data_IF_076026440941
#
_entry.id   IF_076026440941
#
_cell.length_a   1.000
_cell.length_b   1.000
_cell.length_c   1.000
_cell.angle_alpha   90.00
_cell.angle_beta   90.00
_cell.angle_gamma   90.00
#
_symmetry.space_group_name_H-M   'P 1'
#
loop_
_entity.id
_entity.type
_entity.pdbx_description
1 polymer ?
#
# COMPACT_ATOMS: atom_id res chain seq x y z
N UNK A 1 8.79 -6.04 15.20
CA UNK A 1 9.51 -7.03 15.13
C UNK A 1 8.38 -7.76 16.61
N UNK A 2 9.28 -7.00 17.71
CA UNK A 2 8.81 -7.14 19.21
C UNK A 2 7.33 -7.02 19.14
N UNK A 3 6.31 -6.52 18.61
CA UNK A 3 4.85 -6.37 18.79
C UNK A 3 4.70 -7.94 18.31
N UNK A 4 5.20 -7.84 17.30
CA UNK A 4 4.63 -9.41 16.68
C UNK A 4 5.03 -10.83 16.93
N UNK A 5 6.05 -10.40 18.03
CA UNK A 5 6.75 -11.49 18.15
C UNK A 5 5.70 -12.23 19.73
N UNK A 6 6.04 -10.60 20.65
CA UNK A 6 5.15 -10.69 21.74
C UNK A 6 3.60 -11.34 21.79
N UNK A 7 2.93 -10.44 21.11
CA UNK A 7 1.77 -11.17 20.68
C UNK A 7 1.10 -12.04 19.88
N UNK A 8 2.26 -12.60 19.04
CA UNK A 8 1.90 -13.90 18.53
C UNK A 8 1.01 -13.71 16.89
N UNK A 9 0.62 -12.51 16.44
CA UNK A 9 -0.21 -11.84 15.99
C UNK A 9 0.14 -11.05 15.20
N UNK A 10 -0.45 -10.82 14.11
CA UNK A 10 -0.41 -9.66 13.14
C UNK A 10 -1.61 -8.73 13.27
N UNK A 11 -1.18 -7.31 13.84
CA UNK A 11 -2.42 -6.54 14.22
C UNK A 11 -3.14 -5.25 13.11
N UNK A 12 -2.65 -6.09 11.88
CA UNK A 12 -2.86 -5.35 10.44
C UNK A 12 -2.34 -6.24 9.34
N UNK A 13 -3.33 -5.74 8.60
CA UNK A 13 -2.66 -6.64 6.92
C UNK A 13 -1.78 -5.78 6.22
N UNK A 14 -1.31 -6.51 5.21
CA UNK A 14 -0.47 -6.15 4.55
C UNK A 14 -1.09 -5.70 2.83
N UNK A 15 -1.19 -4.34 2.78
CA UNK A 15 -1.76 -3.80 1.60
C UNK A 15 -0.51 -4.28 0.74
N UNK A 16 -0.87 -5.25 -0.43
CA UNK A 16 -0.23 -5.85 -1.50
C UNK A 16 -0.70 -5.48 -2.98
N UNK A 17 -0.38 -5.21 -4.28
CA UNK A 17 -0.48 -5.15 -5.30
C UNK A 17 -0.14 -6.24 -6.48
N UNK A 18 -0.77 -6.65 -7.53
CA UNK A 18 -0.22 -7.72 -8.28
C UNK A 18 -0.76 -7.46 -9.53
N UNK A 19 -0.08 -7.46 -10.50
CA UNK A 19 -0.40 -7.86 -11.88
C UNK A 19 -1.23 -8.56 -12.68
N UNK A 20 -2.66 -7.64 -13.17
CA UNK A 20 -4.25 -8.19 -13.35
C UNK A 20 -3.81 -9.37 -14.11
N UNK A 21 -5.08 -10.43 -13.38
CA UNK A 21 -4.93 -11.54 -14.09
C UNK A 21 -6.54 -11.81 -14.47
N UNK A 22 -6.92 -11.81 -15.56
CA UNK A 22 -8.28 -12.11 -15.74
C UNK A 22 -9.04 -13.05 -15.33
N UNK A 23 -8.47 -14.50 -14.89
CA UNK A 23 -8.65 -15.53 -14.13
C UNK A 23 -9.53 -15.30 -12.88
N UNK A 24 -8.44 -14.50 -11.88
CA UNK A 24 -8.86 -13.81 -10.83
C UNK A 24 -9.78 -12.98 -10.72
N UNK A 25 -9.87 -11.79 -11.19
CA UNK A 25 -10.74 -10.83 -11.64
C UNK A 25 -12.26 -11.53 -12.01
N UNK A 26 -11.98 -12.37 -12.92
CA UNK A 26 -13.46 -12.74 -13.34
C UNK A 26 -14.24 -13.79 -11.82
N UNK A 27 -13.35 -14.95 -11.38
CA UNK A 27 -13.94 -14.84 -9.98
C UNK A 27 -14.49 -14.66 -9.05
N UNK A 28 -13.60 -13.09 -8.87
CA UNK A 28 -13.91 -11.90 -7.72
C UNK A 28 -15.57 -11.51 -8.78
N UNK A 29 -15.46 -10.88 -9.52
CA UNK A 29 -16.71 -10.95 -10.28
C UNK A 29 -18.00 -11.95 -9.95
N UNK A 30 -17.78 -13.06 -10.61
CA UNK A 30 -18.92 -14.05 -9.87
C UNK A 30 -18.67 -14.24 -8.48
N UNK A 31 -18.13 -14.30 -7.50
CA UNK A 31 -18.51 -14.25 -6.17
C UNK A 31 -19.04 -12.94 -5.81
N UNK A 32 -18.95 -11.92 -6.44
CA UNK A 32 -19.52 -10.44 -5.58
C UNK A 32 -20.94 -10.72 -6.27
N UNK A 33 -21.88 -11.03 -6.89
CA UNK A 33 -23.01 -11.56 -7.14
C UNK A 33 -24.18 -12.21 -6.39
N UNK A 34 -23.17 -12.76 -5.14
CA UNK A 34 -23.88 -13.33 -4.40
C UNK A 34 -24.21 -12.15 -3.42
N UNK A 35 -24.97 -12.79 -2.27
CA UNK A 35 -25.24 -11.97 -1.25
C UNK A 35 -24.21 -11.37 -0.47
N UNK A 36 -23.54 -10.06 0.04
CA UNK A 36 -22.72 -9.92 0.87
C UNK A 36 -22.52 -10.42 2.49
N UNK A 37 -21.24 -11.13 2.79
CA UNK A 37 -21.28 -11.52 4.33
C UNK A 37 -21.54 -10.49 5.09
N UNK A 38 -21.57 -9.13 5.01
CA UNK A 38 -21.41 -8.12 5.28
C UNK A 38 -21.45 -6.91 4.13
N UNK A 39 -22.61 -5.70 4.66
CA UNK A 39 -22.88 -4.55 3.85
C UNK A 39 -22.85 -3.35 4.92
N UNK A 40 -22.20 -2.17 4.76
CA UNK A 40 -22.01 -1.35 5.80
C UNK A 40 -21.61 0.13 4.88
N UNK A 41 -22.26 0.68 5.09
CA UNK A 41 -21.93 2.17 4.52
C UNK A 41 -21.06 3.19 6.02
N UNK A 42 -20.18 3.97 5.24
CA UNK A 42 -19.60 4.23 6.42
C UNK A 42 -19.63 6.11 6.05
N UNK A 43 -19.41 6.85 7.16
CA UNK A 43 -20.01 8.40 7.11
C UNK A 43 -19.29 9.17 6.06
N UNK A 44 -18.78 8.65 5.07
CA UNK A 44 -18.27 9.06 3.72
C UNK A 44 -19.38 8.80 2.42
N UNK A 45 -20.46 8.10 2.67
CA UNK A 45 -21.35 7.30 1.87
C UNK A 45 -20.32 6.46 0.69
N UNK A 46 -18.82 5.99 2.05
CA UNK A 46 -18.64 4.59 0.98
C UNK A 46 -18.74 3.16 1.46
N UNK A 47 -19.43 2.07 0.22
CA UNK A 47 -20.22 1.05 0.62
C UNK A 47 -18.65 -0.20 0.65
N UNK A 48 -18.80 -0.43 1.91
CA UNK A 48 -18.15 -1.97 2.30
C UNK A 48 -18.78 -2.91 2.47
N UNK A 49 -18.46 -3.55 1.31
CA UNK A 49 -18.91 -5.04 1.21
C UNK A 49 -18.13 -6.26 1.29
N UNK A 50 -18.13 -7.63 2.29
CA UNK A 50 -17.28 -8.55 2.43
C UNK A 50 -17.95 -9.31 2.35
N UNK A 51 -17.59 -10.51 1.49
CA UNK A 51 -18.25 -11.93 0.91
C UNK A 51 -17.37 -12.99 1.25
N UNK A 52 -17.31 -14.63 1.38
CA UNK A 52 -16.79 -15.34 1.83
C UNK A 52 -16.23 -16.31 1.03
N UNK A 53 -14.93 -16.52 0.31
CA UNK A 53 -14.54 -17.49 -0.58
C UNK A 53 -14.42 -18.50 0.25
N UNK A 54 -15.71 -19.95 -0.35
CA UNK A 54 -15.45 -21.32 0.76
C UNK A 54 -14.34 -22.36 -0.32
N UNK A 55 -14.47 -21.94 -1.24
CA UNK A 55 -13.66 -22.80 -2.56
C UNK A 55 -12.57 -21.79 -2.70
N UNK A 56 -11.58 -22.34 -2.58
CA UNK A 56 -10.63 -21.80 -2.83
C UNK A 56 -8.94 -21.90 -3.62
N UNK A 57 -9.40 -23.16 -4.12
CA UNK A 57 -8.42 -24.21 -4.87
C UNK A 57 -7.67 -23.45 -6.15
N UNK A 58 -9.21 -22.85 -7.06
CA UNK A 58 -9.24 -22.35 -8.15
C UNK A 58 -8.20 -21.00 -7.97
N UNK A 59 -8.61 -20.32 -6.94
CA UNK A 59 -8.21 -18.63 -7.16
C UNK A 59 -6.63 -19.30 -6.38
N UNK A 60 -6.25 -19.81 -5.37
CA UNK A 60 -4.79 -20.12 -5.34
C UNK A 60 -4.06 -20.66 -5.99
N UNK A 61 -4.19 -21.38 -7.32
CA UNK A 61 -3.66 -21.55 -8.40
C UNK A 61 -3.71 -20.53 -9.28
N UNK A 62 -4.27 -19.70 -9.54
CA UNK A 62 -4.05 -18.47 -10.22
C UNK A 62 -3.00 -17.80 -9.46
N UNK A 63 -3.05 -17.86 -8.82
CA UNK A 63 -2.18 -16.52 -7.79
C UNK A 63 -0.86 -17.35 -7.59
N UNK A 64 -0.32 -18.51 -7.78
CA UNK A 64 0.80 -19.53 -8.19
C UNK A 64 1.18 -18.99 -9.35
N UNK A 65 0.52 -18.71 -10.33
CA UNK A 65 1.05 -18.23 -11.41
C UNK A 65 1.30 -16.04 -11.30
N UNK A 66 1.01 -15.62 -10.33
CA UNK A 66 1.97 -14.36 -10.15
C UNK A 66 3.09 -14.25 -9.77
N UNK A 67 4.05 -13.59 -10.66
CA UNK A 67 5.23 -14.20 -10.42
C UNK A 67 6.14 -12.92 -9.65
N UNK A 68 5.31 -11.68 -9.03
CA UNK A 68 5.61 -10.96 -8.27
C UNK A 68 4.50 -10.12 -7.11
N UNK A 69 4.88 -9.83 -5.97
CA UNK A 69 3.67 -8.94 -5.59
C UNK A 69 4.55 -8.07 -5.40
N UNK A 70 3.61 -6.71 -4.89
CA UNK A 70 4.45 -5.29 -4.68
C UNK A 70 3.96 -4.65 -3.10
N UNK A 71 4.84 -4.31 -2.33
CA UNK A 71 4.13 -3.80 -0.95
C UNK A 71 3.51 -2.54 -1.38
N UNK A 72 2.01 -2.46 -1.65
CA UNK A 72 1.91 -0.94 -1.95
C UNK A 72 1.80 0.02 -0.29
N UNK A 73 1.54 -0.46 1.04
CA UNK A 73 1.76 -0.53 2.25
C UNK A 73 2.09 -1.48 3.25
N UNK A 74 2.28 -0.97 4.38
CA UNK A 74 3.08 -2.06 5.51
C UNK A 74 4.01 -2.74 5.37
N UNK A 75 5.21 -1.68 4.38
CA UNK A 75 6.66 -2.36 4.87
C UNK A 75 7.13 -2.40 5.61
N UNK A 76 7.16 -1.99 7.01
CA UNK A 76 7.51 -2.69 8.25
C UNK A 76 6.79 -3.82 9.01
N UNK A 77 5.17 -4.00 8.72
CA UNK A 77 4.40 -4.79 8.70
C UNK A 77 4.67 -6.48 8.29
N UNK A 78 5.32 -6.23 6.93
CA UNK A 78 6.07 -7.51 6.31
C UNK A 78 7.31 -8.07 6.90
N UNK A 79 8.35 -6.84 6.91
CA UNK A 79 9.78 -7.08 7.39
C UNK A 79 9.56 -7.57 8.81
N UNK A 80 8.78 -7.63 9.47
CA UNK A 80 8.39 -7.84 11.05
C UNK A 80 7.67 -9.14 10.69
N UNK A 81 6.91 -9.45 9.98
CA UNK A 81 6.20 -11.29 9.87
C UNK A 81 7.56 -11.72 9.18
N UNK A 82 8.32 -11.78 8.35
CA UNK A 82 9.49 -12.54 7.87
C UNK A 82 10.35 -12.95 9.03
N UNK A 83 10.55 -11.25 9.14
CA UNK A 83 11.94 -11.60 10.21
C UNK A 83 11.42 -12.61 11.75
N UNK A 84 10.06 -12.58 12.51
CA UNK A 84 9.68 -13.29 13.60
C UNK A 84 9.41 -14.56 13.10
N UNK A 85 9.09 -15.15 11.51
CA UNK A 85 8.67 -15.87 11.12
C UNK A 85 9.83 -16.44 11.18
N UNK A 86 10.92 -16.01 10.29
CA UNK A 86 12.50 -16.90 10.19
C UNK A 86 12.92 -17.35 11.42
N UNK A 87 12.90 -16.11 12.02
CA UNK A 87 13.65 -16.33 13.92
C UNK A 87 12.79 -17.80 14.26
N UNK A 88 11.67 -18.22 14.51
CA UNK A 88 10.79 -19.09 15.22
C UNK A 88 11.04 -20.16 14.34
N UNK A 89 11.20 -20.04 13.24
CA UNK A 89 11.33 -21.33 11.97
C UNK A 89 13.08 -21.84 12.54
N UNK A 90 13.81 -21.30 12.20
CA UNK A 90 15.08 -21.64 13.03
C UNK A 90 15.09 -21.94 14.15
N UNK A 91 14.31 -22.14 15.29
CA UNK A 91 14.17 -22.18 16.69
C UNK A 91 13.46 -23.62 16.72
N UNK A 92 12.83 -23.84 15.79
CA UNK A 92 11.64 -24.99 15.46
C UNK A 92 12.02 -26.37 15.09
N UNK A 93 12.86 -26.89 15.96
CA UNK A 93 13.35 -28.33 15.24
C UNK A 93 12.06 -29.62 14.71
N UNK A 94 11.10 -29.07 15.04
CA UNK A 94 10.01 -29.50 14.04
C UNK A 94 9.07 -29.18 13.43
N UNK A 95 10.11 -28.16 12.66
CA UNK A 95 9.17 -27.22 11.70
C UNK A 95 8.63 -28.33 10.40
N UNK A 96 7.44 -28.11 9.81
CA UNK A 96 6.89 -28.80 9.30
C UNK A 96 5.96 -27.96 8.01
N UNK A 97 6.19 -26.48 7.99
CA UNK A 97 5.67 -25.43 6.92
C UNK A 97 4.49 -25.17 7.21
N UNK A 98 3.31 -26.25 8.23
CA UNK A 98 2.12 -25.43 8.40
C UNK A 98 1.83 -24.19 9.65
N UNK A 99 2.89 -24.20 10.55
CA UNK A 99 2.95 -23.58 11.75
C UNK A 99 2.51 -22.20 11.20
N UNK A 100 1.86 -21.35 12.09
CA UNK A 100 0.85 -19.88 11.94
C UNK A 100 2.05 -18.79 11.80
N UNK A 101 3.18 -19.17 12.27
CA UNK A 101 4.51 -18.55 11.96
C UNK A 101 4.65 -18.12 10.48
N UNK A 102 4.50 -19.26 9.19
CA UNK A 102 4.37 -18.87 7.98
C UNK A 102 3.83 -17.99 7.47
N UNK A 103 2.76 -17.43 8.32
CA UNK A 103 1.23 -17.08 7.28
C UNK A 103 1.45 -15.62 7.65
N UNK A 104 0.98 -14.75 7.17
CA UNK A 104 0.80 -13.40 7.43
C UNK A 104 -0.82 -12.58 6.45
N UNK A 105 -1.66 -11.75 7.50
CA UNK A 105 -2.53 -11.73 6.99
C UNK A 105 -2.45 -10.03 5.42
N UNK A 106 -2.52 -10.16 4.21
CA UNK A 106 -2.15 -9.59 3.23
C UNK A 106 -3.65 -9.45 2.58
N UNK A 107 -4.08 -8.14 1.97
CA UNK A 107 -4.77 -7.84 1.25
C UNK A 107 -4.26 -7.35 -0.27
N UNK A 108 -5.17 -8.21 -1.15
CA UNK A 108 -3.93 -8.06 -2.39
C UNK A 108 -5.21 -7.46 -3.74
N UNK A 109 -4.80 -6.29 -4.31
CA UNK A 109 -5.72 -5.35 -5.40
C UNK A 109 -4.54 -5.96 -6.55
N UNK A 110 -5.61 -6.36 -7.25
CA UNK A 110 -5.09 -5.90 -8.99
C UNK A 110 -4.40 -4.50 -9.35
N UNK A 111 -3.52 -4.14 -9.92
CA UNK A 111 -2.84 -2.80 -10.03
C UNK A 111 -3.54 -1.99 -11.08
N UNK A 112 -4.69 -2.58 -11.94
CA UNK A 112 -5.90 -1.28 -12.76
C UNK A 112 -6.48 -1.16 -11.68
N UNK A 113 -6.88 -1.41 -10.40
CA UNK A 113 -7.58 -0.92 -9.32
C UNK A 113 -7.27 0.29 -8.54
N UNK A 114 -6.06 0.32 -8.58
CA UNK A 114 -4.96 1.19 -7.75
C UNK A 114 -4.79 2.83 -8.43
N UNK A 115 -4.30 3.41 -8.16
CA UNK A 115 -4.23 5.02 -8.23
C UNK A 115 -3.01 5.13 -7.61
N UNK A 116 -1.63 5.37 -8.13
CA UNK A 116 -0.35 5.69 -7.39
C UNK A 116 -0.95 7.22 -7.38
N UNK A 117 -0.89 8.09 -6.13
CA UNK A 117 -1.26 9.53 -6.12
C UNK A 117 0.14 10.56 -5.31
N UNK A 118 0.40 11.71 -5.86
CA UNK A 118 1.63 12.22 -5.32
C UNK A 118 1.53 12.25 -3.83
N UNK A 119 2.66 12.52 -2.95
CA UNK A 119 2.57 12.39 -1.84
C UNK A 119 3.20 13.65 -1.69
N UNK A 120 2.39 14.90 -1.35
CA UNK A 120 2.28 16.29 -1.71
C UNK A 120 2.97 16.73 -0.31
N UNK A 121 3.68 17.89 0.02
CA UNK A 121 4.06 18.58 1.21
C UNK A 121 3.46 19.32 1.17
N UNK A 122 2.84 20.18 2.18
CA UNK A 122 2.47 21.38 1.99
C UNK A 122 3.35 22.64 3.63
N UNK A 123 4.10 23.56 2.90
CA UNK A 123 4.39 24.00 3.90
C UNK A 123 3.51 25.39 4.05
N UNK A 124 3.25 25.51 5.48
CA UNK A 124 2.33 26.63 5.77
C UNK A 124 2.74 28.22 5.95
N UNK A 125 3.51 28.17 5.85
CA UNK A 125 4.49 29.57 5.74
C UNK A 125 6.04 29.44 5.67
N UNK A 126 7.05 30.81 5.18
CA UNK A 126 8.26 30.76 4.72
C UNK A 126 9.21 30.82 6.03
N UNK A 127 8.48 30.49 6.91
CA UNK A 127 9.35 31.01 8.71
C UNK A 127 9.90 32.48 8.25
N UNK A 128 9.10 33.67 8.01
CA UNK A 128 9.86 35.10 7.69
C UNK A 128 10.63 35.26 6.25
N UNK A 129 10.91 34.55 5.97
CA UNK A 129 11.22 34.28 4.43
C UNK A 129 10.52 35.48 3.21
N UNK A 130 11.33 36.11 2.42
CA UNK A 130 10.70 36.23 1.01
C UNK A 130 10.34 35.53 0.31
N UNK A 131 9.67 35.16 -0.89
CA UNK A 131 9.72 33.77 -1.79
C UNK A 131 11.05 34.14 -2.52
N UNK A 132 11.49 34.99 -2.71
CA UNK A 132 12.79 35.10 -3.81
C UNK A 132 14.20 34.57 -2.70
N UNK A 133 14.18 34.83 -1.83
CA UNK A 133 14.69 34.48 -0.52
C UNK A 133 15.20 32.54 -0.35
N UNK A 134 14.03 32.43 -0.03
CA UNK A 134 12.99 31.01 -0.19
C UNK A 134 13.58 30.32 -1.26
N UNK A 135 13.66 30.52 -2.36
CA UNK A 135 14.18 30.01 -3.84
C UNK A 135 15.53 30.33 -4.51
N UNK A 136 16.35 31.13 -3.20
CA UNK A 136 17.86 31.03 -3.43
C UNK A 136 18.37 29.99 -2.75
N UNK A 137 17.56 29.75 -1.42
CA UNK A 137 18.05 29.09 -0.40
C UNK A 137 17.93 27.44 -1.11
N UNK A 138 16.56 27.08 -1.90
CA UNK A 138 16.75 26.42 -2.50
C UNK A 138 17.57 25.92 -3.25
N UNK A 139 18.02 26.73 -4.16
CA UNK A 139 19.50 26.65 -5.15
C UNK A 139 20.48 26.13 -4.86
N UNK A 140 20.77 26.87 -3.38
CA UNK A 140 21.85 26.03 -2.88
C UNK A 140 21.76 24.37 -2.55
N UNK A 141 20.82 23.81 -2.70
CA UNK A 141 20.65 22.71 -2.06
C UNK A 141 20.07 22.07 -3.40
N UNK A 142 19.35 22.33 -4.93
CA UNK A 142 18.85 21.74 -5.49
C UNK A 142 19.17 22.78 -6.82
N UNK A 143 18.84 21.78 -7.71
CA UNK A 143 18.89 22.54 -9.18
C UNK A 143 17.01 22.92 -9.29
N UNK A 144 16.64 23.89 -9.61
CA UNK A 144 15.27 24.41 -10.21
C UNK A 144 15.16 25.50 -11.15
N UNK A 145 14.16 24.60 -11.72
CA UNK A 145 13.95 24.22 -13.17
C UNK A 145 12.21 24.93 -13.05
N UNK A 146 12.25 25.92 -14.41
CA UNK A 146 10.70 26.32 -14.08
C UNK A 146 9.91 25.95 -15.37
N UNK A 147 9.06 24.79 -14.81
CA UNK A 147 8.77 23.84 -16.02
C UNK A 147 7.22 24.13 -15.85
N UNK A 148 6.38 25.37 -15.59
CA UNK A 148 5.14 25.23 -15.65
C UNK A 148 4.12 24.13 -15.63
N UNK A 149 4.30 23.46 -14.93
CA UNK A 149 3.80 22.00 -14.95
C UNK A 149 3.28 21.76 -13.37
N UNK A 150 2.05 21.26 -13.18
CA UNK A 150 0.94 20.88 -11.66
C UNK A 150 1.57 19.93 -11.40
N UNK A 151 2.00 19.13 -11.76
CA UNK A 151 2.24 17.50 -11.63
C UNK A 151 3.35 16.93 -11.75
N UNK A 152 4.57 16.95 -11.63
CA UNK A 152 5.48 15.94 -11.60
C UNK A 152 5.44 14.77 -12.08
N UNK A 153 5.61 14.34 -13.26
CA UNK A 153 4.96 13.33 -13.81
C UNK A 153 6.20 12.09 -14.16
N UNK A 154 7.10 12.24 -13.33
CA UNK A 154 8.45 11.79 -13.45
C UNK A 154 9.07 11.16 -12.21
N UNK A 155 9.49 9.89 -12.32
CA UNK A 155 9.79 9.46 -10.38
C UNK A 155 10.83 9.93 -10.62
N UNK A 156 11.76 10.53 -9.26
CA UNK A 156 12.97 11.40 -8.67
C UNK A 156 13.29 12.97 -9.09
N UNK A 157 11.39 13.59 -9.62
CA UNK A 157 11.62 15.09 -9.68
C UNK A 157 10.58 15.51 -8.67
N UNK A 158 11.57 16.39 -7.70
CA UNK A 158 10.16 17.45 -6.98
C UNK A 158 9.97 19.10 -7.39
N UNK A 159 8.56 18.80 -7.59
CA UNK A 159 8.10 20.28 -7.90
C UNK A 159 7.75 20.93 -6.50
N UNK A 160 8.31 21.91 -6.83
CA UNK A 160 7.84 23.43 -5.68
C UNK A 160 6.75 24.22 -6.74
N UNK A 161 5.64 23.67 -5.87
CA UNK A 161 4.53 25.17 -5.89
C UNK A 161 4.56 26.27 -5.37
N UNK A 162 4.69 27.47 -6.04
CA UNK A 162 4.55 28.36 -4.99
C UNK A 162 3.02 29.25 -5.41
N UNK A 163 2.41 29.02 -4.15
CA UNK A 163 0.94 29.35 -4.64
C UNK A 163 1.48 30.72 -3.72
N UNK A 164 0.77 31.88 -4.29
CA UNK A 164 0.50 32.95 -4.39
C UNK A 164 -0.59 33.99 -3.50
N UNK A 165 -1.77 33.43 -4.10
CA UNK A 165 -3.38 33.28 -3.45
C UNK A 165 -4.06 32.18 -2.98
N UNK A 166 -4.37 32.31 -2.20
CA UNK A 166 -5.24 30.95 -1.33
C UNK A 166 -6.95 31.42 -1.48
N UNK A 167 -7.94 30.66 -2.34
CA UNK A 167 -9.26 31.00 -2.29
C UNK A 167 -9.55 29.81 -1.94
N UNK A 168 -10.40 30.44 -0.81
CA UNK A 168 -11.03 28.99 0.23
C UNK A 168 -12.26 28.92 -0.01
#
# INVERSE_FOLDING_TARGET
TKLVDTLSAHTGPIFLTYKDREAINARVAEVQKEKPLYAITDERDVQHRVWRLTACDDIIAEFDQVPLGYVADGHHRSASAWRVGSERREKNASHSGDESYNWFLGVLFPASQLKVLGYHRVIKDLNGLSKEDFLDRLKAVSTLEANGQKDPSRPGETCVYVVTHFWF
#
